data_IF_979172011209
#
_entry.id   IF_979172011209
#
_cell.length_a   1.000
_cell.length_b   1.000
_cell.length_c   1.000
_cell.angle_alpha   90.00
_cell.angle_beta   90.00
_cell.angle_gamma   90.00
#
_symmetry.space_group_name_H-M   'P 1'
#
loop_
_entity.id
_entity.type
_entity.pdbx_description
1 polymer ?
#
# COMPACT_ATOMS: atom_id res chain seq x y z
N UNK A 1 62.86 -4.33 26.31
CA UNK A 1 62.95 -3.86 25.25
C UNK A 1 61.62 -4.06 24.44
N UNK A 2 60.22 -3.72 24.62
CA UNK A 2 58.95 -4.19 23.61
C UNK A 2 58.76 -2.99 22.45
N UNK A 3 58.76 -3.85 21.42
CA UNK A 3 57.65 -3.11 20.59
C UNK A 3 56.92 -2.14 20.24
N UNK A 4 57.38 -1.22 19.50
CA UNK A 4 56.78 0.30 18.85
C UNK A 4 56.30 0.03 17.61
N UNK A 5 56.05 -1.49 17.35
CA UNK A 5 55.84 -1.55 16.04
C UNK A 5 53.89 -1.75 15.57
N UNK A 6 53.57 -1.45 16.98
CA UNK A 6 51.93 -1.88 17.53
C UNK A 6 51.48 -0.45 16.87
N UNK A 7 51.73 0.47 16.87
CA UNK A 7 50.59 2.06 17.15
C UNK A 7 50.77 2.44 16.13
N UNK A 8 51.37 2.51 15.23
CA UNK A 8 51.28 2.85 13.92
C UNK A 8 49.75 1.73 13.10
N UNK A 9 49.56 1.05 13.19
CA UNK A 9 48.66 -0.29 12.20
C UNK A 9 47.22 0.64 12.78
N UNK A 10 47.40 0.77 14.35
CA UNK A 10 46.39 1.05 15.05
C UNK A 10 45.49 2.51 14.64
N UNK A 11 46.67 3.56 14.43
CA UNK A 11 46.27 4.84 13.92
C UNK A 11 46.04 5.08 12.42
N UNK A 12 46.46 4.02 11.78
CA UNK A 12 46.17 3.67 9.79
C UNK A 12 44.64 3.24 9.76
N UNK A 13 44.32 2.08 10.89
CA UNK A 13 42.97 1.40 10.58
C UNK A 13 42.08 2.41 11.07
N UNK A 14 42.34 3.41 12.52
CA UNK A 14 41.31 4.47 12.66
C UNK A 14 40.87 5.43 11.78
N UNK A 15 42.09 5.92 11.31
CA UNK A 15 41.77 6.98 9.93
C UNK A 15 41.21 6.28 8.55
N UNK A 16 41.45 5.17 8.27
CA UNK A 16 40.68 4.15 7.16
C UNK A 16 39.00 4.35 7.49
N UNK A 17 38.78 3.81 8.72
CA UNK A 17 37.16 3.82 9.20
C UNK A 17 36.85 5.00 9.64
N UNK A 18 37.35 6.45 9.99
CA UNK A 18 36.81 7.82 9.80
C UNK A 18 36.59 7.97 8.46
N UNK A 19 37.34 7.89 7.38
CA UNK A 19 37.31 8.42 6.06
C UNK A 19 35.98 7.57 5.51
N UNK A 20 35.67 6.37 5.71
CA UNK A 20 34.74 5.52 5.45
C UNK A 20 33.52 5.75 5.82
N UNK A 21 33.20 6.24 7.36
CA UNK A 21 32.34 6.69 7.99
C UNK A 21 31.95 8.29 7.29
N UNK A 22 33.04 9.50 7.20
CA UNK A 22 32.38 10.32 6.33
C UNK A 22 32.10 10.23 5.05
N UNK A 23 32.52 9.32 4.34
CA UNK A 23 31.93 9.25 3.11
C UNK A 23 31.12 8.31 3.29
N UNK A 24 30.59 7.63 3.61
CA UNK A 24 29.22 7.38 3.87
C UNK A 24 28.08 8.15 4.73
N UNK A 25 28.64 9.11 4.91
CA UNK A 25 27.52 10.66 5.94
C UNK A 25 27.76 11.16 5.03
N UNK A 26 28.41 11.53 3.98
CA UNK A 26 28.26 12.38 2.57
C UNK A 26 27.40 11.46 1.25
N UNK A 27 27.50 10.68 1.32
CA UNK A 27 26.70 9.78 0.30
C UNK A 27 25.80 8.91 0.78
N UNK A 28 25.40 9.13 1.86
CA UNK A 28 24.27 8.56 2.33
C UNK A 28 23.09 9.66 2.16
N UNK A 29 22.92 10.53 2.18
CA UNK A 29 21.78 11.68 1.88
C UNK A 29 20.66 11.09 1.31
N UNK A 30 20.93 10.47 0.09
CA UNK A 30 20.15 9.81 -1.05
C UNK A 30 19.02 8.74 -0.28
N UNK A 31 19.56 7.98 0.90
CA UNK A 31 18.98 7.19 1.79
C UNK A 31 17.87 7.43 3.08
N UNK A 32 18.28 8.80 2.98
CA UNK A 32 16.87 9.48 4.04
C UNK A 32 15.86 10.03 3.48
N UNK A 33 16.34 9.98 2.10
CA UNK A 33 14.85 11.06 1.01
C UNK A 33 14.52 10.15 0.56
N UNK A 34 14.84 9.02 0.01
CA UNK A 34 14.28 8.38 -0.51
C UNK A 34 13.03 6.65 0.51
N UNK A 35 14.09 6.81 1.78
CA UNK A 35 13.02 6.59 2.51
C UNK A 35 11.93 7.45 3.46
N UNK A 36 12.12 8.54 3.52
CA UNK A 36 11.18 9.99 3.54
C UNK A 36 10.18 9.87 2.76
N UNK A 37 10.60 9.38 1.38
CA UNK A 37 9.14 9.46 0.11
C UNK A 37 8.85 7.90 0.26
N UNK A 38 9.67 7.11 0.73
CA UNK A 38 9.07 5.60 0.51
C UNK A 38 8.16 5.32 1.59
N UNK A 39 8.44 5.41 3.12
CA UNK A 39 7.65 6.13 4.26
C UNK A 39 7.71 7.46 4.19
N UNK A 40 6.47 8.04 3.59
CA UNK A 40 5.58 9.16 3.65
C UNK A 40 5.34 8.70 5.41
N UNK A 41 5.86 9.31 6.38
CA UNK A 41 5.54 8.93 7.78
C UNK A 41 4.30 9.91 7.87
N UNK A 42 3.05 9.28 8.24
CA UNK A 42 1.85 10.02 8.16
C UNK A 42 2.29 10.76 9.53
N UNK A 43 2.13 12.02 9.73
CA UNK A 43 2.51 12.63 11.27
C UNK A 43 1.46 11.85 11.95
N UNK A 44 0.95 11.50 12.94
CA UNK A 44 0.26 10.93 13.87
C UNK A 44 -0.83 12.19 14.34
N UNK A 45 -1.67 11.79 13.09
CA UNK A 45 -2.81 12.81 13.21
C UNK A 45 -3.57 13.24 14.81
N UNK A 46 -3.29 14.28 15.23
CA UNK A 46 -4.24 14.70 16.80
C UNK A 46 -5.71 13.88 16.96
N UNK A 47 -5.78 13.71 17.89
CA UNK A 47 -7.33 12.96 17.97
C UNK A 47 -7.66 13.70 17.25
N UNK A 48 -8.42 15.14 17.76
CA UNK A 48 -8.90 16.15 16.73
C UNK A 48 -9.23 15.66 15.65
N UNK A 49 -8.23 15.31 15.07
CA UNK A 49 -8.17 15.53 13.39
C UNK A 49 -9.06 13.80 13.41
N UNK A 50 -8.73 12.69 13.90
CA UNK A 50 -9.61 11.70 13.71
C UNK A 50 -11.05 11.87 13.65
N UNK A 51 -11.01 12.34 14.72
CA UNK A 51 -12.74 12.99 15.15
C UNK A 51 -13.49 13.43 13.70
N UNK A 52 -12.89 14.87 12.90
CA UNK A 52 -12.89 15.07 12.15
C UNK A 52 -13.28 14.14 10.92
N UNK A 53 -12.26 13.79 10.78
CA UNK A 53 -12.29 12.65 9.65
C UNK A 53 -13.90 11.39 9.76
N UNK A 54 -13.82 11.01 10.80
CA UNK A 54 -14.48 10.16 11.12
C UNK A 54 -16.53 10.98 11.22
N UNK A 55 -16.45 11.89 11.62
CA UNK A 55 -17.70 12.61 11.42
C UNK A 55 -18.04 12.77 9.48
N UNK A 56 -16.72 12.89 8.92
CA UNK A 56 -16.88 13.41 7.28
C UNK A 56 -17.10 12.19 6.55
N UNK A 57 -16.73 10.73 7.31
CA UNK A 57 -17.05 9.37 7.02
C UNK A 57 -18.77 9.04 6.96
N UNK A 58 -19.20 9.38 8.28
CA UNK A 58 -20.66 9.12 8.92
C UNK A 58 -21.42 9.64 7.42
N UNK A 59 -21.16 11.05 6.94
CA UNK A 59 -21.78 12.01 6.01
C UNK A 59 -22.01 11.49 5.02
N UNK A 60 -20.74 10.72 4.72
CA UNK A 60 -20.72 9.95 3.05
C UNK A 60 -21.86 8.73 3.04
N UNK A 61 -21.51 8.22 4.07
CA UNK A 61 -22.39 6.94 3.94
C UNK A 61 -24.05 7.12 3.93
N UNK A 62 -24.68 6.48 2.62
CA UNK A 62 -25.97 6.63 2.21
C UNK A 62 -26.82 6.02 3.72
N UNK A 63 -27.64 6.59 3.88
CA UNK A 63 -28.55 5.59 5.09
C UNK A 63 -29.56 4.35 4.50
N UNK A 64 -29.76 3.17 4.90
CA UNK A 64 -29.98 2.33 4.42
C UNK A 64 -31.69 2.75 4.80
N UNK A 65 -32.88 2.66 3.21
CA UNK A 65 -34.41 2.94 3.37
C UNK A 65 -34.75 1.78 2.60
N UNK A 66 -36.05 1.47 2.85
CA UNK A 66 -36.86 0.52 2.05
C UNK A 66 -37.21 0.96 0.62
N UNK A 67 -36.84 2.33 0.45
CA UNK A 67 -37.61 2.52 -0.67
C UNK A 67 -36.28 2.57 -1.73
N UNK A 68 -35.17 2.08 -1.73
CA UNK A 68 -33.95 2.10 -2.18
C UNK A 68 -33.81 0.50 -2.87
N UNK A 69 -33.48 0.27 -3.95
CA UNK A 69 -33.18 -0.80 -4.85
C UNK A 69 -31.58 -1.05 -5.16
N UNK A 70 -31.09 -1.91 -5.52
CA UNK A 70 -29.82 -2.75 -5.69
C UNK A 70 -29.37 -1.78 -6.60
N UNK A 71 -28.25 -1.56 -6.16
CA UNK A 71 -27.49 -0.43 -7.24
C UNK A 71 -27.59 0.87 -6.97
N UNK A 72 -28.26 1.22 -5.80
CA UNK A 72 -28.79 2.81 -5.87
C UNK A 72 -27.62 3.61 -4.96
N UNK A 73 -27.35 2.52 -3.64
CA UNK A 73 -25.93 2.76 -2.46
C UNK A 73 -24.57 2.10 -2.65
N UNK A 74 -24.06 1.65 -4.37
CA UNK A 74 -23.33 1.33 -4.86
C UNK A 74 -22.74 0.83 -5.89
N UNK A 75 -22.37 1.08 -7.15
CA UNK A 75 -22.12 0.51 -8.08
C UNK A 75 -20.06 0.73 -7.85
N UNK A 76 -19.50 -0.16 -7.70
CA UNK A 76 -18.17 -0.41 -7.93
C UNK A 76 -17.58 -1.17 -9.13
N UNK A 77 -16.60 -0.79 -9.92
CA UNK A 77 -15.92 -1.58 -10.80
C UNK A 77 -13.95 -1.11 -10.67
N UNK A 78 -13.74 -2.67 -10.84
CA UNK A 78 -12.32 -2.37 -10.38
C UNK A 78 -11.82 -3.21 -12.29
N UNK A 79 -10.90 -2.83 -12.14
CA UNK A 79 -10.10 -3.01 -13.99
C UNK A 79 -9.30 -3.28 -13.62
N UNK A 80 -8.64 -4.84 -14.03
CA UNK A 80 -7.15 -5.26 -13.78
C UNK A 80 -7.29 -6.48 -14.09
N UNK A 81 -6.37 -7.76 -13.37
CA UNK A 81 -5.84 -8.36 -13.57
C UNK A 81 -5.14 -9.08 -14.73
N UNK A 82 -4.41 -10.28 -14.37
CA UNK A 82 -3.53 -10.64 -16.18
C UNK A 82 -3.56 -11.86 -15.51
N UNK A 83 -3.09 -13.02 -16.46
CA UNK A 83 -3.25 -14.41 -16.04
C UNK A 83 -2.57 -14.99 -14.92
N UNK A 84 -1.19 -14.14 -14.55
CA UNK A 84 -0.60 -14.47 -13.43
C UNK A 84 -1.19 -13.83 -12.19
N UNK A 85 -1.73 -12.51 -12.09
CA UNK A 85 -1.84 -11.87 -10.98
C UNK A 85 -3.55 -11.33 -10.95
N UNK A 86 -4.39 -12.41 -11.09
CA UNK A 86 -5.93 -12.73 -10.40
C UNK A 86 -6.23 -12.01 -8.94
N UNK A 87 -5.47 -12.32 -7.89
CA UNK A 87 -5.80 -11.75 -6.71
C UNK A 87 -6.30 -10.32 -6.12
N UNK A 88 -5.72 -9.59 -6.88
CA UNK A 88 -4.94 -8.05 -6.50
C UNK A 88 -7.49 -7.61 -7.32
N UNK A 89 -7.28 -7.37 -8.29
CA UNK A 89 -8.92 -7.37 -8.67
C UNK A 89 -9.61 -8.23 -7.50
N UNK A 90 -9.95 -9.29 -7.56
CA UNK A 90 -10.21 -9.39 -6.48
C UNK A 90 -10.83 -9.13 -5.32
N UNK A 91 -9.47 -9.18 -4.69
CA UNK A 91 -9.83 -8.70 -3.23
C UNK A 91 -9.87 -7.23 -3.24
N UNK A 92 -10.04 -5.98 -4.58
CA UNK A 92 -10.42 -4.72 -4.48
C UNK A 92 -11.48 -4.89 -4.23
N UNK A 93 -12.73 -5.53 -5.39
CA UNK A 93 -13.70 -6.15 -5.19
C UNK A 93 -14.63 -6.45 -4.26
N UNK A 94 -14.01 -7.50 -3.84
CA UNK A 94 -14.84 -8.05 -2.57
C UNK A 94 -14.68 -6.91 -1.35
N UNK A 95 -13.42 -6.22 -1.26
CA UNK A 95 -13.63 -5.41 -0.33
C UNK A 95 -15.00 -4.42 -0.43
N UNK A 96 -14.97 -3.86 -1.67
CA UNK A 96 -15.95 -2.95 -1.96
C UNK A 96 -17.24 -3.68 -1.43
N UNK A 97 -17.61 -4.79 -2.10
CA UNK A 97 -18.66 -5.64 -1.48
C UNK A 97 -19.01 -5.51 0.02
N UNK A 98 -18.02 -5.88 0.76
CA UNK A 98 -17.74 -5.88 2.34
C UNK A 98 -17.79 -4.80 2.59
N UNK A 99 -17.42 -3.10 2.19
CA UNK A 99 -17.40 -2.10 2.98
C UNK A 99 -19.30 -1.45 3.06
N UNK A 100 -19.83 -2.52 1.87
CA UNK A 100 -21.21 -2.33 1.86
C UNK A 100 -21.54 -1.49 0.26
N UNK A 101 -20.85 -1.66 -1.15
CA UNK A 101 -21.39 -1.20 -2.44
C UNK A 101 -22.37 -2.49 -2.75
N UNK A 102 -23.47 -2.40 -3.32
CA UNK A 102 -24.99 -3.26 -4.03
C UNK A 102 -24.33 -4.09 -4.81
N UNK A 103 -23.15 -3.65 -5.63
CA UNK A 103 -22.70 -4.17 -7.09
C UNK A 103 -21.19 -4.46 -7.22
N UNK A 104 -20.73 -5.14 -7.67
CA UNK A 104 -18.71 -4.83 -7.48
C UNK A 104 -18.79 -5.47 -9.08
N UNK A 105 -18.46 -4.95 -10.01
CA UNK A 105 -17.65 -5.43 -11.52
C UNK A 105 -16.18 -5.50 -11.15
N UNK A 106 -16.21 -6.68 -11.85
CA UNK A 106 -14.75 -6.79 -12.59
C UNK A 106 -14.18 -6.81 -13.79
N UNK A 107 -13.19 -6.05 -13.94
CA UNK A 107 -13.22 -6.42 -15.38
C UNK A 107 -11.70 -6.53 -15.65
N UNK A 108 -11.67 -8.14 -16.08
CA UNK A 108 -9.85 -8.58 -16.10
C UNK A 108 -10.27 -9.30 -17.94
N UNK A 109 -9.16 -9.77 -18.11
CA UNK A 109 -8.59 -10.62 -19.02
C UNK A 109 -9.29 -11.93 -19.17
N UNK A 110 -9.87 -12.66 -20.10
CA UNK A 110 -10.26 -14.44 -20.15
C UNK A 110 -9.84 -14.98 -19.12
N UNK A 111 -7.99 -15.58 -19.61
CA UNK A 111 -7.77 -16.17 -18.50
C UNK A 111 -7.94 -16.13 -17.14
N UNK A 112 -7.77 -14.18 -16.43
CA UNK A 112 -8.41 -13.90 -14.94
C UNK A 112 -9.58 -14.64 -14.99
N UNK A 113 -10.45 -14.55 -15.44
CA UNK A 113 -11.92 -14.58 -15.28
C UNK A 113 -12.97 -15.81 -14.36
N UNK A 114 -11.99 -16.62 -14.58
CA UNK A 114 -12.69 -18.24 -13.88
C UNK A 114 -12.00 -18.08 -12.96
N UNK A 115 -10.81 -18.20 -12.79
CA UNK A 115 -10.04 -17.64 -11.42
C UNK A 115 -10.75 -16.62 -10.93
N UNK A 116 -11.24 -15.62 -10.75
CA UNK A 116 -11.87 -15.17 -9.95
C UNK A 116 -13.47 -14.77 -9.60
N UNK A 117 -13.98 -15.63 -10.71
CA UNK A 117 -15.16 -16.35 -10.56
C UNK A 117 -15.56 -17.57 -9.42
N UNK A 118 -14.45 -18.04 -9.07
CA UNK A 118 -14.24 -19.09 -8.40
C UNK A 118 -13.98 -18.91 -7.09
N UNK A 119 -13.48 -17.45 -6.54
CA UNK A 119 -13.46 -17.42 -5.59
C UNK A 119 -14.99 -16.73 -4.65
N UNK A 120 -15.75 -16.21 -5.40
CA UNK A 120 -16.85 -15.80 -4.79
C UNK A 120 -17.93 -15.58 -6.27
N UNK A 121 -19.36 -15.88 -5.51
CA UNK A 121 -20.66 -16.38 -6.53
C UNK A 121 -20.79 -14.42 -6.48
N UNK A 122 -20.92 -13.89 -5.80
CA UNK A 122 -21.25 -12.36 -5.74
C UNK A 122 -20.50 -11.11 -6.64
N UNK A 123 -19.78 -11.53 -7.46
CA UNK A 123 -18.55 -10.48 -7.84
C UNK A 123 -19.41 -10.75 -9.28
N UNK A 124 -19.65 -10.05 -10.04
CA UNK A 124 -19.72 -9.18 -11.44
C UNK A 124 -18.22 -9.57 -12.40
N UNK A 125 -17.80 -10.81 -12.81
CA UNK A 125 -16.30 -10.90 -13.83
C UNK A 125 -16.76 -10.78 -15.01
N UNK A 126 -16.16 -9.62 -15.96
CA UNK A 126 -16.57 -9.69 -17.38
C UNK A 126 -15.33 -9.31 -17.55
N UNK A 127 -14.92 -10.62 -18.36
CA UNK A 127 -13.66 -10.38 -19.45
C UNK A 127 -13.75 -9.72 -20.54
N UNK A 128 -13.37 -8.77 -20.41
CA UNK A 128 -13.37 -7.81 -21.58
C UNK A 128 -11.99 -7.05 -22.36
N UNK A 129 -10.78 -7.35 -21.16
CA UNK A 129 -9.71 -6.89 -21.71
C UNK A 129 -8.73 -7.59 -22.36
#
# INVERSE_FOLDING_TARGET
MATRTGAWAAVAAAAVVAVLSAALALYGSPLDAVLKRAFSLHNAHSVKGMEDALQLVRNIVPPLTAKKHKGQDGRVGVVGGCREYTGAPYFAAISALKVGADLSHVFCTQEAAPVIKAYSPELIVHPVL
#
